data_IF_601513521598
#
_entry.id   IF_601513521598
#
_cell.length_a   1.000
_cell.length_b   1.000
_cell.length_c   1.000
_cell.angle_alpha   90.00
_cell.angle_beta   90.00
_cell.angle_gamma   90.00
#
_symmetry.space_group_name_H-M   'P 1'
#
loop_
_entity.id
_entity.type
_entity.pdbx_description
1 polymer ?
#
# COMPACT_ATOMS: atom_id res chain seq x y z
N UNK A 1 2.29 11.33 -7.35
CA UNK A 1 1.88 10.54 -8.29
C UNK A 1 0.24 11.01 -8.90
N UNK A 2 -0.13 11.23 -10.03
CA UNK A 2 -1.36 11.10 -10.22
C UNK A 2 -2.55 10.59 -9.63
N UNK A 3 -2.00 9.22 -10.11
CA UNK A 3 -2.65 7.92 -9.58
C UNK A 3 -3.32 8.21 -8.11
N UNK A 4 -2.45 8.74 -7.37
CA UNK A 4 -2.86 9.24 -5.71
C UNK A 4 -3.98 10.07 -5.75
N UNK A 5 -3.91 11.24 -6.58
CA UNK A 5 -4.89 12.50 -6.45
C UNK A 5 -6.19 11.40 -6.49
N UNK A 6 -6.27 10.90 -8.16
CA UNK A 6 -7.35 10.12 -8.02
C UNK A 6 -7.92 9.06 -7.56
N UNK A 7 -6.75 8.77 -6.86
CA UNK A 7 -7.73 7.71 -5.59
C UNK A 7 -8.09 7.95 -4.39
N UNK A 8 -7.81 9.48 -4.23
CA UNK A 8 -8.32 9.81 -3.03
C UNK A 8 -9.39 10.73 -3.27
N UNK A 9 -9.83 11.21 -4.65
CA UNK A 9 -10.96 11.65 -5.67
C UNK A 9 -11.86 10.61 -5.88
N UNK A 10 -11.59 9.25 -6.01
CA UNK A 10 -12.63 7.84 -5.56
C UNK A 10 -13.21 7.55 -4.39
N UNK A 11 -12.58 7.80 -3.81
CA UNK A 11 -12.79 7.64 -2.45
C UNK A 11 -12.16 6.53 -1.95
N UNK A 12 -10.60 6.16 -2.46
CA UNK A 12 -9.95 4.74 -2.31
C UNK A 12 -9.54 5.05 -0.70
N UNK A 13 -9.87 4.13 0.18
CA UNK A 13 -8.95 3.99 1.38
C UNK A 13 -7.90 3.52 1.54
N UNK A 14 -7.19 2.15 0.61
CA UNK A 14 -5.68 2.24 0.30
C UNK A 14 -5.26 1.66 -0.88
N UNK A 15 -4.03 2.46 -0.92
CA UNK A 15 -3.50 2.66 -2.22
C UNK A 15 -2.09 1.46 -2.75
N UNK A 16 -1.85 0.66 -3.18
CA UNK A 16 -1.07 -0.04 -3.03
C UNK A 16 0.46 -0.55 -4.33
N UNK A 17 1.48 0.16 -4.10
CA UNK A 17 2.51 0.34 -4.68
C UNK A 17 3.10 -1.29 -5.17
N UNK A 18 3.29 -1.59 -6.30
CA UNK A 18 4.08 -3.02 -6.61
C UNK A 18 6.03 -2.52 -5.70
N UNK A 19 6.41 -3.83 -5.38
CA UNK A 19 7.64 -4.07 -4.80
C UNK A 19 8.55 -3.43 -6.21
N UNK A 20 9.67 -2.49 -5.66
CA UNK A 20 10.59 -1.36 -5.93
C UNK A 20 10.13 0.07 -6.50
N UNK A 21 9.07 0.00 -6.41
CA UNK A 21 7.65 1.59 -6.45
C UNK A 21 7.93 2.27 -5.20
N UNK A 22 8.85 3.44 -5.00
CA UNK A 22 8.99 4.32 -3.42
C UNK A 22 9.09 5.27 -3.75
N UNK A 23 7.34 6.68 -3.62
CA UNK A 23 7.19 7.54 -3.63
C UNK A 23 6.88 8.08 -2.42
N UNK A 24 7.52 8.70 -1.59
CA UNK A 24 7.24 9.29 -0.53
C UNK A 24 6.33 10.73 -0.58
N UNK A 25 6.62 11.07 -1.28
CA UNK A 25 5.90 12.43 -1.63
C UNK A 25 4.33 11.84 -2.05
N UNK A 26 3.86 11.04 -2.71
CA UNK A 26 2.52 10.42 -3.06
C UNK A 26 2.43 9.40 -1.52
N UNK A 27 3.29 8.93 -0.71
CA UNK A 27 2.53 8.69 0.33
C UNK A 27 2.01 9.73 1.80
N UNK A 28 3.00 10.82 1.50
CA UNK A 28 2.98 11.82 2.59
C UNK A 28 1.27 12.66 2.13
N UNK A 29 0.87 12.57 0.82
CA UNK A 29 -0.27 13.18 0.27
C UNK A 29 -1.00 12.08 0.77
N UNK A 30 -1.05 11.06 0.62
CA UNK A 30 -1.89 9.46 0.66
C UNK A 30 -2.16 9.76 2.70
N UNK A 31 -1.55 9.75 3.55
CA UNK A 31 -1.48 9.94 4.93
C UNK A 31 -1.90 11.26 5.37
N UNK A 32 -1.94 12.40 4.62
CA UNK A 32 -2.64 13.21 4.95
C UNK A 32 -4.19 13.23 4.66
N UNK A 33 -4.55 12.53 3.22
CA UNK A 33 -6.12 12.21 2.95
C UNK A 33 -6.96 11.26 3.85
N UNK A 34 -6.06 10.63 4.75
CA UNK A 34 -6.58 9.57 5.48
C UNK A 34 -6.15 8.43 4.44
N UNK A 35 -5.47 7.88 4.10
CA UNK A 35 -5.38 6.65 2.91
C UNK A 35 -4.01 6.40 3.22
N UNK A 36 -4.48 4.65 3.57
CA UNK A 36 -3.17 4.19 4.04
C UNK A 36 -2.54 3.76 2.60
N UNK A 37 -1.38 4.23 2.71
CA UNK A 37 -0.53 4.02 1.67
C UNK A 37 0.94 2.56 1.65
N UNK A 38 0.47 1.64 1.11
CA UNK A 38 1.11 0.17 1.16
C UNK A 38 2.13 0.26 -0.09
N UNK A 39 3.74 0.27 0.55
CA UNK A 39 4.44 0.34 -0.60
C UNK A 39 5.72 -1.00 -0.51
N UNK A 40 6.06 -0.93 -1.27
CA UNK A 40 7.18 -1.98 -1.91
C UNK A 40 6.44 -2.99 -1.16
N UNK A 41 5.62 -3.95 -0.87
CA UNK A 41 5.02 -5.29 -0.63
C UNK A 41 3.92 -5.68 -2.11
N UNK A 42 3.96 -6.96 -2.25
CA UNK A 42 3.46 -7.89 -2.80
C UNK A 42 2.62 -8.58 -2.32
N UNK A 43 0.69 -8.84 -2.17
CA UNK A 43 0.43 -9.44 -1.97
C UNK A 43 0.40 -10.39 -1.45
N UNK A 44 0.88 -11.08 -2.30
CA UNK A 44 1.52 -12.80 -2.30
C UNK A 44 2.34 -12.77 -1.60
N UNK A 45 3.38 -12.31 -1.03
CA UNK A 45 4.27 -11.97 -0.68
C UNK A 45 4.26 -12.19 1.37
N UNK A 46 3.63 -10.76 1.14
CA UNK A 46 2.43 -11.17 3.16
C UNK A 46 1.46 -11.98 3.08
N UNK A 47 0.60 -12.53 2.26
CA UNK A 47 -0.10 -13.76 2.66
C UNK A 47 0.71 -14.76 2.94
N UNK A 48 2.29 -14.74 2.50
CA UNK A 48 2.99 -16.17 2.64
C UNK A 48 3.89 -16.50 4.10
N UNK A 49 4.20 -15.15 4.29
CA UNK A 49 4.59 -14.47 5.29
C UNK A 49 3.64 -14.79 6.68
N UNK A 50 2.27 -14.25 6.24
CA UNK A 50 1.39 -14.56 7.11
C UNK A 50 1.03 -16.20 7.75
N UNK A 51 1.27 -16.73 6.22
CA UNK A 51 0.70 -18.23 6.32
C UNK A 51 1.64 -18.89 6.70
N UNK A 52 3.04 -18.87 7.04
CA UNK A 52 4.45 -19.39 7.52
C UNK A 52 4.29 -19.04 9.36
N UNK A 53 3.80 -17.99 9.85
CA UNK A 53 3.33 -17.87 11.43
C UNK A 53 2.50 -18.73 11.62
N UNK A 54 0.95 -18.53 10.90
CA UNK A 54 0.21 -19.18 11.64
C UNK A 54 0.29 -20.54 11.62
N UNK A 55 1.06 -21.26 10.93
CA UNK A 55 1.58 -22.74 10.76
C UNK A 55 2.86 -22.93 11.76
N UNK A 56 3.48 -22.00 12.26
CA UNK A 56 4.49 -22.42 13.52
C UNK A 56 3.79 -22.12 14.46
N UNK A 57 2.51 -21.87 15.08
CA UNK A 57 1.99 -21.64 16.35
C UNK A 57 1.56 -22.42 16.40
#
# INVERSE_FOLDING_TARGET
MKITEDSIKAGINIIWTKEGIIDEKSETIAKNAGVTFVMNESPKKSFRKLNWIIRNI
#
